data_IF_429101100496
#
_entry.id   IF_429101100496
#
_cell.length_a   1.000
_cell.length_b   1.000
_cell.length_c   1.000
_cell.angle_alpha   90.00
_cell.angle_beta   90.00
_cell.angle_gamma   90.00
#
_symmetry.space_group_name_H-M   'P 1'
#
loop_
_entity.id
_entity.type
_entity.pdbx_description
1 polymer ?
#
# COMPACT_ATOMS: atom_id res chain seq x y z
N UNK A 1 -17.29 -0.76 7.49
CA UNK A 1 -16.88 -1.43 7.74
C UNK A 1 -15.57 -1.70 6.56
N UNK A 2 -14.36 -2.03 7.11
CA UNK A 2 -13.25 -2.59 6.04
C UNK A 2 -13.40 -3.41 5.00
N UNK A 3 -13.20 -3.59 3.63
CA UNK A 3 -13.41 -4.38 2.89
C UNK A 3 -12.48 -5.21 3.14
N UNK A 4 -13.29 -6.76 3.14
CA UNK A 4 -11.82 -8.19 2.98
C UNK A 4 -11.17 -8.20 1.84
N UNK A 5 -12.19 -7.73 1.01
CA UNK A 5 -11.36 -8.54 -0.41
C UNK A 5 -9.73 -7.01 -0.95
N UNK A 6 -10.36 -5.73 -0.63
CA UNK A 6 -9.61 -4.76 -0.68
C UNK A 6 -8.15 -4.67 0.47
N UNK A 7 -9.01 -5.36 1.56
CA UNK A 7 -7.76 -5.65 2.45
C UNK A 7 -6.87 -6.74 1.75
N UNK A 8 -7.14 -8.19 1.87
CA UNK A 8 -6.19 -8.90 0.88
C UNK A 8 -5.45 -8.37 -0.38
N UNK A 9 -6.20 -7.80 -1.20
CA UNK A 9 -5.52 -6.75 -2.36
C UNK A 9 -4.00 -6.14 -1.62
N UNK A 10 -4.14 -5.20 -0.79
CA UNK A 10 -3.36 -4.34 -0.39
C UNK A 10 -2.35 -5.11 0.41
N UNK A 11 -2.53 -6.40 0.97
CA UNK A 11 -1.24 -7.13 1.85
C UNK A 11 -0.78 -8.03 0.83
N UNK A 12 -1.18 -8.41 -0.60
CA UNK A 12 -0.80 -9.11 -1.44
C UNK A 12 0.42 -8.14 -2.64
N UNK A 13 -0.14 -6.91 -2.67
CA UNK A 13 0.69 -5.48 -3.14
C UNK A 13 1.75 -5.27 -1.99
N UNK A 14 1.79 -4.89 -1.14
CA UNK A 14 2.58 -4.75 -0.36
C UNK A 14 3.57 -6.05 0.44
N UNK A 15 3.29 -7.75 0.04
CA UNK A 15 4.13 -8.94 -0.06
C UNK A 15 5.35 -8.25 -0.75
N UNK A 16 4.86 -7.68 -2.13
CA UNK A 16 6.12 -7.89 -3.19
C UNK A 16 6.46 -5.90 -3.08
N UNK A 17 6.45 -5.27 -1.98
CA UNK A 17 6.40 -4.09 -2.18
C UNK A 17 8.29 -3.53 -2.36
N UNK A 18 8.90 -2.56 -2.61
CA UNK A 18 10.17 -2.27 -1.92
C UNK A 18 10.78 -1.70 -0.73
N UNK A 19 11.60 -2.48 0.20
CA UNK A 19 11.51 -1.95 1.13
C UNK A 19 11.53 -0.17 1.84
N UNK A 20 11.50 0.43 2.66
CA UNK A 20 11.00 1.71 2.72
C UNK A 20 12.24 2.64 2.41
N UNK A 21 13.50 2.01 2.76
CA UNK A 21 14.86 2.90 2.60
C UNK A 21 14.73 3.26 1.28
N UNK A 22 14.19 2.27 0.22
CA UNK A 22 14.25 2.85 -1.61
C UNK A 22 13.04 3.19 -1.51
N UNK A 23 12.66 4.54 -0.82
CA UNK A 23 11.25 5.08 -1.40
C UNK A 23 10.71 5.61 -2.60
N UNK A 24 12.09 6.03 -3.13
CA UNK A 24 11.72 6.60 -5.29
C UNK A 24 10.89 5.00 -5.55
N UNK A 25 11.94 3.86 -5.37
CA UNK A 25 11.40 2.52 -6.15
C UNK A 25 10.11 2.20 -5.60
N UNK A 26 9.59 2.15 -4.31
CA UNK A 26 8.61 2.52 -3.57
C UNK A 26 7.22 3.07 -4.06
N UNK A 27 7.67 4.07 -4.39
CA UNK A 27 6.45 5.55 -5.11
C UNK A 27 6.49 4.75 -6.27
N UNK A 28 7.13 4.40 -7.10
CA UNK A 28 6.95 3.49 -8.20
C UNK A 28 6.35 2.08 -8.66
N UNK A 29 6.78 1.53 -7.94
CA UNK A 29 5.69 -0.02 -7.64
C UNK A 29 4.60 0.93 -7.28
N UNK A 30 3.83 1.35 -5.86
CA UNK A 30 2.73 1.84 -6.16
C UNK A 30 2.06 2.37 -7.29
N UNK A 31 2.65 3.35 -8.02
CA UNK A 31 1.89 3.40 -9.24
C UNK A 31 1.69 3.03 -10.25
N UNK A 32 3.06 1.76 -10.16
CA UNK A 32 2.87 0.91 -11.70
C UNK A 32 1.73 -0.03 -11.25
N UNK A 33 1.89 -0.74 -9.96
CA UNK A 33 0.71 -1.46 -9.51
C UNK A 33 -0.37 -1.38 -8.83
N UNK A 34 -1.50 -1.67 -9.89
CA UNK A 34 -2.80 -1.65 -9.01
C UNK A 34 -3.38 -2.99 -8.00
N UNK A 35 -4.07 -2.76 -7.01
CA UNK A 35 -4.90 -3.12 -6.06
C UNK A 35 -5.63 -4.28 -6.94
N UNK A 36 -6.30 -3.95 -8.03
CA UNK A 36 -7.56 -5.11 -9.13
C UNK A 36 -5.73 -6.03 -9.23
N UNK A 37 -4.57 -6.17 -9.05
CA UNK A 37 -4.18 -7.18 -9.92
C UNK A 37 -3.83 -6.97 -11.24
N UNK A 38 -2.31 -7.84 -12.03
CA UNK A 38 -2.50 -7.27 -13.23
C UNK A 38 -3.13 -8.27 -14.55
N UNK A 39 -4.10 -8.94 -14.30
CA UNK A 39 -5.07 -9.26 -14.96
C UNK A 39 -6.42 -8.69 -15.21
N UNK A 40 -6.72 -7.64 -14.43
CA UNK A 40 -7.88 -7.12 -14.14
C UNK A 40 -8.37 -6.44 -16.28
N UNK A 41 -9.36 -7.07 -15.93
CA UNK A 41 -9.97 -6.60 -17.54
C UNK A 41 -10.61 -5.00 -17.40
N UNK A 42 -10.93 -4.37 -16.10
CA UNK A 42 -11.60 -3.56 -16.06
C UNK A 42 -10.74 -1.90 -16.57
N UNK A 43 -11.66 -1.13 -17.33
CA UNK A 43 -10.86 -0.04 -17.43
C UNK A 43 -10.63 0.67 -16.35
N UNK A 44 -11.19 0.43 -14.94
CA UNK A 44 -10.93 1.52 -13.65
C UNK A 44 -10.00 0.71 -12.94
N UNK A 45 -9.13 1.37 -12.34
CA UNK A 45 -8.19 0.66 -11.50
C UNK A 45 -7.92 1.35 -10.02
N UNK A 46 -7.85 0.78 -9.12
CA UNK A 46 -7.27 1.28 -8.07
C UNK A 46 -6.20 1.60 -7.41
N UNK A 47 -5.21 2.39 -6.29
CA UNK A 47 -3.90 2.15 -6.87
C UNK A 47 -3.67 2.63 -5.22
N UNK A 48 -2.77 2.48 -4.49
CA UNK A 48 -1.97 3.09 -3.64
C UNK A 48 -1.43 4.80 -3.67
N UNK A 49 -2.16 5.64 -3.74
CA UNK A 49 -1.97 6.75 -3.69
C UNK A 49 -0.51 7.29 -2.64
N UNK A 50 -0.50 6.93 -1.59
CA UNK A 50 0.16 7.33 -0.73
C UNK A 50 -0.01 6.70 0.50
N UNK A 51 1.10 6.41 1.39
CA UNK A 51 1.03 5.42 2.48
C UNK A 51 1.90 6.44 3.63
N UNK A 52 1.73 6.19 5.21
CA UNK A 52 2.19 6.06 6.04
C UNK A 52 3.21 5.33 6.42
N UNK A 53 4.65 5.13 6.61
CA UNK A 53 5.54 4.10 6.89
C UNK A 53 6.07 4.30 8.11
N UNK A 54 5.83 3.26 8.86
CA UNK A 54 6.28 3.31 10.57
C UNK A 54 7.16 2.04 11.09
N UNK A 55 8.57 2.22 11.03
CA UNK A 55 9.41 1.31 11.47
C UNK A 55 9.92 1.16 13.29
N UNK A 56 9.56 0.10 13.48
CA UNK A 56 10.02 0.22 15.07
C UNK A 56 11.24 -1.19 15.68
N UNK A 57 12.01 -1.19 16.20
CA UNK A 57 12.83 -1.72 16.73
C UNK A 57 13.22 -2.54 18.20
N UNK A 58 12.07 -3.62 18.47
CA UNK A 58 12.00 -3.98 20.21
C UNK A 58 12.76 -4.79 20.93
N UNK A 59 13.25 -5.23 21.67
CA UNK A 59 13.86 -6.81 21.88
C UNK A 59 12.89 -7.70 21.87
N UNK A 60 13.67 -8.70 21.46
CA UNK A 60 12.86 -10.18 21.15
C UNK A 60 13.09 -10.83 22.74
N UNK A 61 11.67 -11.05 23.20
CA UNK A 61 11.51 -11.86 24.76
C UNK A 61 12.26 -13.44 24.20
N UNK A 62 12.03 -13.77 23.17
CA UNK A 62 12.90 -15.23 23.03
C UNK A 62 13.88 -15.31 22.83
N UNK A 63 14.69 -14.41 22.52
CA UNK A 63 17.03 -14.37 22.48
C UNK A 63 17.11 -13.34 23.11
N UNK A 64 17.02 -13.19 24.25
CA UNK A 64 17.91 -12.27 25.15
C UNK A 64 19.30 -12.62 25.32
N UNK A 65 20.32 -11.88 25.18
CA UNK A 65 20.02 -10.25 25.70
C UNK A 65 19.88 -9.39 24.09
N UNK A 66 20.65 -10.22 23.20
CA UNK A 66 20.68 -9.34 21.84
C UNK A 66 19.50 -9.86 20.58
N UNK A 67 18.85 -10.52 21.31
CA UNK A 67 17.37 -10.66 20.03
C UNK A 67 16.97 -9.54 20.03
N UNK A 68 15.98 -9.06 18.63
CA UNK A 68 15.45 -8.19 17.87
C UNK A 68 14.65 -8.22 17.22
N UNK A 69 13.07 -7.55 17.40
CA UNK A 69 12.49 -7.76 16.52
C UNK A 69 12.55 -6.44 16.13
N UNK A 70 12.45 -6.43 13.93
CA UNK A 70 12.28 -4.85 13.43
C UNK A 70 10.82 -5.14 12.85
N UNK A 71 9.83 -3.91 13.16
CA UNK A 71 8.46 -3.79 13.03
C UNK A 71 8.13 -3.32 12.09
N UNK A 72 7.47 -2.94 10.74
CA UNK A 72 7.73 -2.41 9.74
C UNK A 72 5.83 -2.56 9.59
N UNK A 73 5.03 -1.47 9.64
CA UNK A 73 3.96 -1.25 9.78
C UNK A 73 3.66 0.04 8.72
N UNK A 74 2.89 -0.57 7.58
CA UNK A 74 2.35 0.52 6.45
C UNK A 74 0.56 0.78 6.29
N UNK A 75 0.23 2.10 6.74
CA UNK A 75 -0.83 2.47 6.75
C UNK A 75 -1.42 2.99 4.99
N UNK A 76 -2.67 2.72 4.33
CA UNK A 76 -3.19 4.05 3.71
C UNK A 76 -2.79 5.30 3.96
N UNK A 77 -3.03 6.19 3.42
CA UNK A 77 -3.39 7.55 3.68
C UNK A 77 -4.51 7.49 2.40
N UNK A 78 -4.45 7.57 0.96
CA UNK A 78 -5.08 7.76 0.47
C UNK A 78 -4.69 6.74 -1.18
N UNK A 79 -6.33 6.52 -1.65
CA UNK A 79 -6.10 5.68 -2.74
C UNK A 79 -6.40 6.35 -3.92
N UNK A 80 -5.84 5.93 -4.90
CA UNK A 80 -6.37 6.65 -6.64
C UNK A 80 -7.21 5.94 -7.21
N UNK A 81 -8.42 6.50 -7.49
CA UNK A 81 -8.84 5.63 -8.90
C UNK A 81 -8.81 6.09 -10.09
N UNK A 82 -8.55 5.29 -11.47
CA UNK A 82 -8.00 5.66 -12.38
C UNK A 82 -8.42 4.95 -13.36
N UNK A 83 -8.89 6.00 -14.54
CA UNK A 83 -9.38 6.07 -15.45
C UNK A 83 -8.07 5.09 -16.71
N UNK A 84 -8.35 3.68 -16.32
CA UNK A 84 -6.54 3.58 -17.56
C UNK A 84 -6.46 3.62 -18.55
N UNK A 85 -5.22 4.33 -18.73
CA UNK A 85 -4.88 4.30 -20.36
C UNK A 85 -5.97 5.79 -20.79
N UNK A 86 -7.05 6.16 -20.56
CA UNK A 86 -7.51 7.15 -21.17
C UNK A 86 -7.51 8.65 -19.88
N UNK A 87 -7.09 9.67 -20.61
CA UNK A 87 -7.03 10.94 -19.93
C UNK A 87 -8.56 11.72 -19.54
N UNK A 88 -9.63 11.24 -20.45
CA UNK A 88 -10.86 11.46 -19.70
C UNK A 88 -11.65 10.99 -18.59
N UNK A 89 -11.97 11.73 -17.38
CA UNK A 89 -12.65 10.83 -16.20
C UNK A 89 -13.87 9.82 -17.14
N UNK A 90 -14.09 8.64 -15.97
CA UNK A 90 -14.67 7.46 -16.10
C UNK A 90 -16.55 8.10 -16.14
N UNK A 91 -17.24 7.54 -16.73
CA UNK A 91 -18.78 7.67 -16.48
C UNK A 91 -18.98 7.55 -15.01
N UNK A 92 -19.88 8.29 -14.23
CA UNK A 92 -19.69 8.09 -12.71
C UNK A 92 -20.71 7.12 -12.19
N UNK A 93 -21.44 6.16 -13.23
CA UNK A 93 -22.29 5.38 -12.83
C UNK A 93 -21.40 3.75 -13.31
N UNK A 94 -20.17 4.25 -14.06
CA UNK A 94 -19.20 3.30 -14.14
C UNK A 94 -18.66 2.92 -12.75
N UNK A 95 -17.96 3.91 -12.45
CA UNK A 95 -17.48 4.23 -11.02
C UNK A 95 -17.75 3.81 -10.19
N UNK A 96 -18.94 4.03 -9.37
CA UNK A 96 -19.79 3.77 -8.02
C UNK A 96 -20.12 2.07 -8.84
N UNK A 97 -20.42 1.69 -9.78
CA UNK A 97 -20.44 0.39 -9.87
C UNK A 97 -19.03 -0.55 -9.65
N UNK A 98 -18.24 0.15 -10.29
CA UNK A 98 -16.82 -0.51 -10.14
C UNK A 98 -16.30 -0.62 -8.50
N UNK A 99 -16.42 0.56 -7.72
CA UNK A 99 -16.05 0.18 -6.19
C UNK A 99 -16.98 -0.32 -5.14
N UNK A 100 -18.56 -0.62 -5.52
CA UNK A 100 -19.38 -1.45 -5.36
C UNK A 100 -19.00 -3.19 -5.49
N UNK A 101 -18.90 -3.62 -6.71
CA UNK A 101 -18.99 -4.78 -6.93
C UNK A 101 -17.60 -5.54 -7.05
N UNK A 102 -16.53 -4.34 -7.07
CA UNK A 102 -15.06 -5.23 -7.19
C UNK A 102 -14.63 -5.04 -5.52
N UNK A 103 -15.04 -3.52 -5.07
CA UNK A 103 -14.40 -3.37 -3.74
C UNK A 103 -15.19 -3.29 -2.64
N UNK A 104 -16.77 -4.05 -2.67
CA UNK A 104 -17.44 -3.54 -1.67
C UNK A 104 -17.29 -2.11 -0.72
N UNK A 105 -16.77 -1.10 -1.61
CA UNK A 105 -16.74 0.40 -1.63
C UNK A 105 -18.23 0.86 -1.46
N UNK A 106 -19.17 1.55 -0.90
CA UNK A 106 -19.99 2.52 -0.86
C UNK A 106 -19.94 3.69 -0.69
N UNK A 107 -20.72 4.56 -0.42
CA UNK A 107 -20.57 6.60 -0.17
C UNK A 107 -19.68 6.79 -0.15
N UNK A 108 -18.17 6.47 -1.08
CA UNK A 108 -17.17 7.66 -0.41
C UNK A 108 -17.13 8.28 -1.88
N UNK A 109 -16.60 9.44 -1.10
CA UNK A 109 -16.19 10.30 -1.81
C UNK A 109 -15.03 10.76 -2.60
N UNK A 110 -15.16 10.54 -3.79
CA UNK A 110 -14.36 10.97 -4.42
C UNK A 110 -13.57 12.73 -5.03
N UNK A 111 -12.51 13.05 -5.12
CA UNK A 111 -12.17 14.04 -5.30
C UNK A 111 -11.43 14.14 -6.75
N UNK A 112 -11.61 15.14 -7.25
CA UNK A 112 -10.86 15.50 -8.49
C UNK A 112 -9.39 15.65 -8.49
N UNK A 113 -8.24 15.04 -9.57
CA UNK A 113 -7.25 15.47 -9.30
C UNK A 113 -6.62 15.60 -10.67
N UNK A 114 -6.20 16.81 -10.86
CA UNK A 114 -6.00 17.39 -12.39
C UNK A 114 -4.89 16.69 -13.06
N UNK A 115 -3.62 16.15 -12.03
CA UNK A 115 -2.19 15.85 -12.59
C UNK A 115 -3.04 14.32 -13.42
N UNK A 116 -2.19 13.88 -13.77
CA UNK A 116 -2.22 12.30 -14.85
C UNK A 116 -1.56 11.65 -13.51
N UNK A 117 -2.40 10.37 -13.82
CA UNK A 117 -1.70 9.14 -12.98
C UNK A 117 -0.13 9.31 -12.86
N UNK A 118 0.26 7.93 -14.45
CA UNK A 118 1.80 8.14 -14.34
C UNK A 118 2.12 8.30 -15.93
N UNK A 119 3.13 8.89 -16.04
CA UNK A 119 3.47 9.40 -17.57
C UNK A 119 2.62 9.32 -18.55
N UNK A 120 1.74 10.21 -17.64
CA UNK A 120 0.42 10.99 -18.68
C UNK A 120 -0.49 10.02 -18.66
N UNK A 121 -0.27 8.89 -18.66
CA UNK A 121 -1.66 8.06 -18.18
C UNK A 121 -2.11 8.51 -17.90
N UNK A 122 -4.23 8.37 -17.89
CA UNK A 122 -4.81 7.82 -16.66
C UNK A 122 -5.72 9.29 -16.41
N UNK A 123 -6.60 9.30 -16.32
CA UNK A 123 -7.55 10.23 -15.48
C UNK A 123 -7.67 9.70 -14.36
N UNK A 124 -7.51 10.33 -12.95
CA UNK A 124 -7.72 10.28 -12.05
C UNK A 124 -8.60 11.15 -10.71
N UNK A 125 -8.81 10.14 -9.58
CA UNK A 125 -9.93 10.77 -8.99
C UNK A 125 -9.27 10.17 -7.03
N UNK A 126 -9.09 10.86 -6.05
CA UNK A 126 -8.83 10.28 -5.01
C UNK A 126 -9.76 10.27 -4.19
N UNK A 127 -9.20 8.96 -3.54
CA UNK A 127 -10.72 8.80 -2.02
C UNK A 127 -9.61 8.99 -1.56
N UNK A 128 -9.96 8.85 0.34
CA UNK A 128 -9.91 8.99 1.58
C UNK A 128 -11.20 7.17 2.38
N UNK A 129 -9.83 6.38 2.57
CA UNK A 129 -10.89 5.06 3.05
C UNK A 129 -11.39 5.73 4.64
N UNK A 130 -12.64 5.53 5.08
CA UNK A 130 -12.83 6.11 6.40
C UNK A 130 -12.68 5.08 7.76
N UNK A 131 -11.93 3.71 7.14
CA UNK A 131 -10.49 3.23 8.34
C UNK A 131 -9.73 2.69 7.38
N UNK A 132 -8.49 3.16 7.61
CA UNK A 132 -7.36 2.74 6.68
C UNK A 132 -6.69 1.37 6.08
N UNK A 133 -6.48 0.95 5.27
CA UNK A 133 -5.68 -0.47 5.63
C UNK A 133 -4.40 -0.44 5.73
N UNK A 134 -4.55 -1.50 6.61
CA UNK A 134 -3.16 -1.29 7.50
C UNK A 134 -2.42 -2.97 6.97
N UNK A 135 -1.06 -3.03 6.73
CA UNK A 135 0.11 -4.06 6.50
C UNK A 135 1.14 -4.07 7.53
N UNK A 136 1.31 -5.37 8.28
CA UNK A 136 2.61 -5.12 8.93
C UNK A 136 3.20 -6.69 8.79
N UNK A 137 4.72 -6.23 8.84
CA UNK A 137 6.00 -7.29 8.87
C UNK A 137 6.61 -7.32 9.68
N UNK A 138 6.98 -8.06 10.29
CA UNK A 138 7.69 -8.33 11.46
C UNK A 138 8.53 -9.55 11.27
N UNK A 139 10.64 -8.90 11.70
CA UNK A 139 11.24 -10.02 11.32
C UNK A 139 12.36 -9.87 12.19
N UNK A 140 12.75 -11.24 13.01
CA UNK A 140 13.99 -11.61 13.76
C UNK A 140 15.06 -11.44 13.95
N UNK A 141 16.12 -10.57 14.14
CA UNK A 141 17.87 -10.84 13.89
C UNK A 141 18.02 -10.45 15.19
N UNK A 142 19.39 -11.05 15.17
CA UNK A 142 20.57 -11.31 16.22
C UNK A 142 21.32 -9.78 16.11
N UNK A 143 21.84 -8.71 17.03
CA UNK A 143 22.30 -7.82 17.08
C UNK A 143 23.93 -8.25 17.20
N UNK A 144 24.52 -8.26 15.88
CA UNK A 144 25.91 -9.15 15.60
C UNK A 144 27.39 -8.23 16.37
N UNK A 145 26.65 -6.88 16.07
CA UNK A 145 27.94 -5.97 17.07
C UNK A 145 28.04 -6.20 18.27
N UNK A 146 27.00 -6.56 19.14
CA UNK A 146 26.91 -6.70 20.95
C UNK A 146 27.17 -8.47 20.83
N UNK A 147 27.35 -9.20 19.99
CA UNK A 147 27.47 -10.69 20.49
C UNK A 147 28.67 -10.82 20.30
N UNK A 148 29.70 -9.78 19.58
CA UNK A 148 30.99 -9.63 18.86
C UNK A 148 31.76 -8.71 20.06
N UNK A 149 31.17 -8.12 20.71
CA UNK A 149 32.30 -7.67 21.85
C UNK A 149 31.59 -8.14 22.97
N UNK A 150 30.85 -9.18 23.44
CA UNK A 150 30.93 -10.15 24.55
C UNK A 150 31.59 -11.15 24.14
N UNK A 151 31.62 -11.42 23.27
CA UNK A 151 33.23 -12.81 22.89
C UNK A 151 34.05 -12.53 22.79
N UNK A 152 34.41 -11.22 22.41
CA UNK A 152 36.44 -11.09 22.67
C UNK A 152 36.07 -9.46 23.54
N UNK A 153 36.21 -9.82 25.06
CA UNK A 153 36.51 -8.81 26.07
C UNK A 153 37.32 -7.80 26.15
#
# INVERSE_FOLDING_TARGET
>A
MTSHVLTNAYEALLSCAPAPLFQKARDLYLKKYALDGRKSESPLRLFVARENLNETISPDPEAPPHGRIARLEARTEELALVHWQNPEPADHNAVEHYLRETWDLTDIALHSCDDPWFRDGGHQQRLTLPTPLLWTREARYQDVEKTLEEENP
#
